data_IF_580169515928
#
_entry.id   IF_580169515928
#
_cell.length_a   1.000
_cell.length_b   1.000
_cell.length_c   1.000
_cell.angle_alpha   90.00
_cell.angle_beta   90.00
_cell.angle_gamma   90.00
#
_symmetry.space_group_name_H-M   'P 1'
#
loop_
_entity.id
_entity.type
_entity.pdbx_description
1 polymer ?
#
# COMPACT_ATOMS: atom_id res chain seq x y z
N UNK A 1 26.72 -10.28 29.35
CA UNK A 1 25.97 -10.60 27.74
C UNK A 1 25.14 -11.28 27.36
N UNK A 2 23.50 -10.81 27.38
CA UNK A 2 22.40 -11.80 26.93
C UNK A 2 22.46 -12.46 25.91
N UNK A 3 22.39 -13.33 25.68
CA UNK A 3 21.57 -14.05 24.82
C UNK A 3 21.26 -13.59 23.54
N UNK A 4 20.88 -13.27 22.34
CA UNK A 4 20.42 -12.97 21.18
C UNK A 4 18.76 -13.87 21.00
N UNK A 5 17.65 -13.31 21.56
CA UNK A 5 16.48 -14.11 21.17
C UNK A 5 16.61 -14.40 19.84
N UNK A 6 16.30 -15.60 18.81
CA UNK A 6 15.73 -15.87 17.69
C UNK A 6 13.92 -15.00 17.88
N UNK A 7 14.11 -14.42 16.27
CA UNK A 7 12.72 -13.68 16.25
C UNK A 7 11.89 -14.98 16.25
N UNK A 8 10.65 -14.87 17.02
CA UNK A 8 9.53 -15.45 17.25
C UNK A 8 9.26 -15.97 15.35
N UNK A 9 9.18 -17.19 14.66
CA UNK A 9 8.31 -17.60 13.54
C UNK A 9 7.08 -17.11 13.92
N UNK A 10 6.41 -16.41 13.11
CA UNK A 10 5.24 -16.68 13.08
C UNK A 10 4.47 -17.97 13.55
N UNK A 11 4.11 -18.33 14.46
CA UNK A 11 3.69 -19.61 15.56
C UNK A 11 2.63 -20.41 14.03
N UNK A 12 2.76 -21.12 13.90
CA UNK A 12 2.57 -22.29 12.95
C UNK A 12 1.54 -22.42 14.56
N UNK A 13 0.10 -22.32 13.52
CA UNK A 13 -0.67 -22.41 14.84
C UNK A 13 -0.78 -24.58 14.32
N UNK A 14 -1.03 -25.32 15.27
CA UNK A 14 -0.07 -26.30 16.05
C UNK A 14 -1.55 -27.05 14.55
N UNK A 15 -1.51 -27.97 13.82
CA UNK A 15 -2.71 -28.27 13.45
C UNK A 15 -2.77 -29.31 14.53
N UNK A 16 -4.43 -30.07 14.40
CA UNK A 16 -5.31 -30.89 15.27
C UNK A 16 -4.43 -32.16 14.57
N UNK A 17 -3.88 -33.10 15.82
CA UNK A 17 -3.41 -34.39 15.27
C UNK A 17 -4.37 -34.88 14.90
N UNK A 18 -4.70 -35.43 13.72
CA UNK A 18 -5.38 -36.63 13.12
C UNK A 18 -5.40 -37.92 13.16
N UNK A 19 -6.00 -38.67 14.38
CA UNK A 19 -6.05 -40.34 14.34
C UNK A 19 -5.69 -40.99 13.89
N UNK A 20 -4.69 -41.69 13.80
CA UNK A 20 -3.84 -42.72 12.88
C UNK A 20 -5.16 -43.70 12.41
N UNK A 21 -6.25 -44.34 13.02
CA UNK A 21 -6.71 -44.93 12.45
C UNK A 21 -7.76 -44.21 11.54
N UNK A 22 -8.25 -42.93 11.68
CA UNK A 22 -8.70 -42.22 11.02
C UNK A 22 -8.36 -42.01 9.12
N UNK A 23 -6.60 -41.65 9.71
CA UNK A 23 -5.52 -41.92 8.29
C UNK A 23 -6.26 -43.23 7.42
N UNK A 24 -6.01 -44.30 8.40
CA UNK A 24 -6.41 -45.34 7.68
C UNK A 24 -6.97 -45.63 7.24
N UNK A 25 -8.13 -45.19 8.12
CA UNK A 25 -9.68 -45.27 7.14
C UNK A 25 -10.23 -44.41 5.80
N UNK A 26 -9.27 -43.05 5.59
CA UNK A 26 -9.33 -42.11 4.86
C UNK A 26 -8.92 -42.41 3.84
N UNK A 27 -7.63 -43.65 3.70
CA UNK A 27 -6.59 -44.21 2.63
C UNK A 27 -7.51 -45.57 2.58
N UNK A 28 -8.50 -46.27 2.83
CA UNK A 28 -8.65 -47.41 2.71
C UNK A 28 -7.93 -48.30 2.68
N UNK A 29 -6.99 -48.25 3.43
CA UNK A 29 -5.31 -49.36 3.97
C UNK A 29 -4.78 -49.42 2.64
N UNK A 30 -4.68 -48.24 1.61
CA UNK A 30 -3.78 -48.31 0.48
C UNK A 30 -2.56 -47.29 1.15
N UNK A 31 -1.34 -47.78 0.98
CA UNK A 31 -0.06 -47.10 0.89
C UNK A 31 0.90 -47.77 0.40
N UNK A 32 1.94 -47.12 -0.62
CA UNK A 32 1.55 -45.53 -0.94
C UNK A 32 0.26 -45.19 -1.55
N UNK A 33 -0.07 -43.90 -1.49
CA UNK A 33 -1.15 -42.94 -2.03
C UNK A 33 -0.50 -42.36 -3.27
N UNK A 34 -0.64 -42.29 -4.11
CA UNK A 34 -0.18 -41.33 -5.21
C UNK A 34 -0.81 -39.76 -4.92
N UNK A 35 -0.33 -38.85 -5.46
CA UNK A 35 -0.54 -37.34 -5.54
C UNK A 35 -1.92 -37.50 -6.03
N UNK A 36 -2.61 -37.88 -6.48
CA UNK A 36 -3.34 -37.69 -7.25
C UNK A 36 -4.79 -38.28 -6.06
N UNK A 37 -4.30 -39.53 -5.64
CA UNK A 37 -5.49 -40.22 -4.90
C UNK A 37 -5.26 -39.44 -3.13
N UNK A 38 -4.06 -38.57 -3.03
CA UNK A 38 -4.35 -37.62 -1.69
C UNK A 38 -5.30 -36.19 -2.17
N UNK A 39 -5.04 -35.98 -3.04
CA UNK A 39 -5.90 -34.71 -3.52
C UNK A 39 -7.64 -34.91 -3.62
N UNK A 40 -7.86 -36.32 -4.16
CA UNK A 40 -9.20 -36.91 -3.88
C UNK A 40 -9.38 -36.87 -2.95
N UNK A 41 -9.02 -37.72 -1.78
CA UNK A 41 -8.93 -37.87 -0.60
C UNK A 41 -9.29 -36.46 0.06
N UNK A 42 -8.44 -35.40 -0.24
CA UNK A 42 -8.52 -34.06 0.20
C UNK A 42 -9.78 -33.65 0.18
N UNK A 43 -10.18 -33.81 -1.38
CA UNK A 43 -11.44 -32.85 -1.96
C UNK A 43 -12.70 -33.31 -1.47
N UNK A 44 -12.86 -34.67 -1.17
CA UNK A 44 -13.77 -35.40 -0.31
C UNK A 44 -14.27 -35.29 0.88
N UNK A 45 -13.23 -34.95 2.14
CA UNK A 45 -12.92 -34.56 2.81
C UNK A 45 -13.63 -33.21 2.96
N UNK A 46 -12.88 -32.20 2.35
CA UNK A 46 -13.24 -31.03 2.83
C UNK A 46 -14.78 -30.32 1.91
N UNK A 47 -15.50 -31.96 1.29
CA UNK A 47 -16.90 -31.71 0.53
C UNK A 47 -17.68 -31.59 1.94
N UNK A 48 -16.98 -33.24 2.57
CA UNK A 48 -18.16 -33.77 3.31
C UNK A 48 -17.89 -32.63 5.18
N UNK A 49 -17.42 -32.24 5.11
CA UNK A 49 -17.23 -31.19 5.99
C UNK A 49 -18.06 -30.19 5.47
N UNK A 50 -17.79 -29.60 4.56
CA UNK A 50 -18.79 -27.97 3.88
C UNK A 50 -20.44 -28.50 4.29
N UNK A 51 -20.41 -29.98 3.73
CA UNK A 51 -21.98 -30.40 3.69
C UNK A 51 -22.74 -30.53 5.29
N UNK A 52 -21.65 -30.89 6.22
CA UNK A 52 -22.14 -31.18 7.64
C UNK A 52 -21.79 -29.57 8.42
N UNK A 53 -21.38 -28.99 7.97
CA UNK A 53 -21.27 -27.24 8.51
C UNK A 53 -22.51 -26.48 8.00
N UNK A 54 -23.37 -26.93 6.80
CA UNK A 54 -24.31 -26.14 6.00
C UNK A 54 -25.70 -27.09 6.81
N UNK A 55 -25.16 -28.09 6.86
CA UNK A 55 -26.57 -29.02 7.54
C UNK A 55 -26.58 -28.55 9.12
N UNK A 56 -25.40 -28.27 10.04
CA UNK A 56 -25.87 -27.93 10.85
C UNK A 56 -26.74 -26.18 11.38
N UNK A 57 -25.85 -25.49 10.38
CA UNK A 57 -26.64 -24.18 10.15
C UNK A 57 -27.98 -24.71 9.82
N UNK A 58 -28.67 -25.20 8.93
CA UNK A 58 -29.78 -25.59 8.49
C UNK A 58 -30.83 -26.02 9.95
N UNK A 59 -29.99 -27.07 10.81
CA UNK A 59 -30.48 -27.29 11.94
C UNK A 59 -30.95 -26.64 12.81
N UNK A 60 -29.78 -25.40 13.28
CA UNK A 60 -30.29 -24.44 14.25
C UNK A 60 -31.19 -23.02 13.80
N UNK A 61 -31.16 -23.36 12.29
CA UNK A 61 -32.48 -22.24 11.05
C UNK A 61 -33.78 -22.40 11.84
N UNK A 62 -33.71 -24.09 11.59
CA UNK A 62 -35.30 -24.94 12.19
C UNK A 62 -35.55 -24.94 13.08
N UNK A 63 -34.27 -24.93 14.29
CA UNK A 63 -34.52 -25.29 15.86
C UNK A 63 -34.57 -27.16 16.21
N UNK A 64 -34.12 -27.50 15.29
CA UNK A 64 -34.58 -29.13 15.47
C UNK A 64 -33.49 -29.96 14.01
N UNK A 65 -33.19 -31.46 14.81
CA UNK A 65 -31.81 -32.08 13.94
C UNK A 65 -32.43 -32.66 12.93
N UNK A 66 -31.68 -33.33 11.96
CA UNK A 66 -32.20 -34.15 11.10
C UNK A 66 -32.91 -35.21 11.40
N UNK A 67 -33.81 -35.85 10.66
CA UNK A 67 -34.46 -37.37 10.64
C UNK A 67 -34.84 -37.36 12.13
N UNK A 68 -35.84 -36.21 13.19
CA UNK A 68 -36.82 -35.95 14.11
C UNK A 68 -37.88 -36.03 13.93
N UNK A 69 -38.86 -35.89 14.50
CA UNK A 69 -40.19 -35.26 14.29
C UNK A 69 -40.27 -34.11 14.47
N UNK A 70 -40.94 -33.08 13.78
CA UNK A 70 -41.06 -31.84 13.28
C UNK A 70 -41.89 -31.34 14.46
N UNK A 71 -41.17 -30.21 15.44
CA UNK A 71 -42.43 -29.98 16.18
C UNK A 71 -43.67 -29.08 16.15
N UNK A 72 -44.86 -29.15 16.85
CA UNK A 72 -45.78 -28.92 16.13
C UNK A 72 -45.91 -27.14 16.00
N UNK A 73 -44.72 -26.51 16.58
CA UNK A 73 -44.93 -25.04 16.90
C UNK A 73 -43.56 -24.57 15.56
N UNK A 74 -43.31 -25.63 14.86
CA UNK A 74 -42.07 -25.10 14.03
C UNK A 74 -43.44 -24.71 12.51
N UNK A 75 -42.99 -23.48 11.47
CA UNK A 75 -43.36 -23.42 11.07
C UNK A 75 -43.10 -23.90 9.44
N UNK A 76 -41.81 -24.56 9.29
CA UNK A 76 -41.11 -24.57 8.32
C UNK A 76 -40.69 -25.78 8.47
N UNK A 77 -39.97 -26.65 7.36
CA UNK A 77 -39.17 -27.80 7.61
C UNK A 77 -37.90 -28.49 6.05
N UNK A 78 -37.13 -29.31 6.67
CA UNK A 78 -36.45 -29.53 5.32
C UNK A 78 -37.05 -29.98 4.35
N UNK A 79 -36.34 -29.23 3.23
CA UNK A 79 -37.07 -30.12 1.74
C UNK A 79 -35.33 -30.19 0.64
N UNK A 80 -35.14 -31.43 1.45
CA UNK A 80 -34.44 -32.22 0.31
C UNK A 80 -32.86 -31.11 0.20
N UNK A 81 -31.78 -31.19 -0.59
CA UNK A 81 -31.00 -30.22 -0.79
C UNK A 81 -30.63 -30.04 -2.44
N UNK A 82 -29.97 -29.03 -2.64
CA UNK A 82 -29.35 -28.57 -4.41
C UNK A 82 -28.30 -28.68 -4.33
N UNK A 83 -27.82 -28.90 -5.54
CA UNK A 83 -26.27 -29.37 -5.96
C UNK A 83 -26.03 -27.93 -6.15
N UNK A 84 -24.42 -27.44 -5.79
CA UNK A 84 -24.22 -26.44 -5.90
C UNK A 84 -22.41 -26.41 -6.39
N UNK A 85 -21.49 -26.01 -7.38
CA UNK A 85 -20.28 -26.05 -7.64
C UNK A 85 -19.92 -24.79 -7.12
N UNK A 86 -19.01 -24.90 -5.66
CA UNK A 86 -17.93 -23.85 -5.33
C UNK A 86 -16.62 -24.27 -6.22
N UNK A 87 -16.17 -22.79 -6.05
CA UNK A 87 -14.93 -22.75 -6.36
C UNK A 87 -13.60 -23.13 -4.89
N UNK A 88 -13.00 -23.58 -4.54
CA UNK A 88 -12.16 -24.14 -3.74
C UNK A 88 -10.90 -23.38 -4.11
N UNK A 89 -9.62 -23.50 -2.96
CA UNK A 89 -8.44 -23.66 -3.53
C UNK A 89 -8.09 -24.81 -3.82
N UNK A 90 -8.31 -26.01 -4.01
CA UNK A 90 -8.05 -27.47 -4.65
C UNK A 90 -8.71 -27.47 -5.73
N UNK A 91 -9.77 -26.38 -6.43
CA UNK A 91 -10.33 -26.53 -7.60
C UNK A 91 -12.11 -26.87 -7.17
N UNK A 92 -12.57 -26.81 -7.94
CA UNK A 92 -14.31 -27.30 -8.20
C UNK A 92 -14.26 -28.38 -7.51
N UNK A 93 -15.89 -27.60 -6.38
CA UNK A 93 -16.22 -29.02 -5.30
C UNK A 93 -17.37 -28.53 -5.52
N UNK A 94 -17.90 -29.71 -6.34
CA UNK A 94 -19.39 -29.83 -6.11
C UNK A 94 -20.12 -30.86 -4.82
N UNK A 95 -20.75 -29.71 -4.10
CA UNK A 95 -21.48 -29.56 -2.63
C UNK A 95 -22.96 -29.59 -2.87
N UNK A 96 -23.73 -30.70 -2.16
CA UNK A 96 -25.40 -30.46 -2.15
C UNK A 96 -25.34 -29.50 -0.53
N UNK A 97 -25.95 -28.45 -1.18
CA UNK A 97 -26.54 -27.52 -0.25
C UNK A 97 -27.97 -27.99 0.69
N UNK A 98 -28.11 -27.97 1.86
CA UNK A 98 -29.47 -28.73 2.54
C UNK A 98 -30.63 -27.39 2.25
N UNK A 99 -31.91 -27.87 1.81
CA UNK A 99 -33.00 -26.32 1.94
C UNK A 99 -33.68 -26.74 2.91
N UNK A 100 -34.33 -25.40 3.11
CA UNK A 100 -36.25 -25.36 4.16
C UNK A 100 -37.01 -25.56 2.68
N UNK A 101 -38.13 -25.75 3.12
CA UNK A 101 -39.54 -25.42 2.18
C UNK A 101 -39.71 -24.21 2.25
N UNK A 102 -39.71 -23.24 3.34
CA UNK A 102 -40.29 -22.31 2.87
C UNK A 102 -39.25 -21.04 2.20
N UNK A 103 -37.90 -21.61 1.68
CA UNK A 103 -36.83 -21.04 1.02
C UNK A 103 -36.63 -19.95 2.19
N UNK A 104 -36.59 -19.58 3.44
CA UNK A 104 -36.15 -18.72 4.37
C UNK A 104 -34.85 -19.14 4.89
N UNK A 105 -34.17 -19.73 4.76
CA UNK A 105 -32.76 -20.38 4.94
C UNK A 105 -31.66 -19.53 4.49
N UNK A 106 -30.89 -18.94 4.85
CA UNK A 106 -30.18 -17.68 4.24
C UNK A 106 -28.58 -18.51 4.88
N UNK A 107 -27.87 -19.36 4.18
CA UNK A 107 -26.65 -20.31 4.81
C UNK A 107 -24.98 -19.40 4.94
N UNK A 108 -24.54 -19.35 5.91
CA UNK A 108 -23.64 -18.16 6.52
C UNK A 108 -22.23 -18.35 5.90
N UNK A 109 -21.81 -19.61 6.04
CA UNK A 109 -20.45 -20.44 5.35
C UNK A 109 -20.44 -20.13 3.40
N UNK A 110 -21.70 -20.46 3.23
CA UNK A 110 -21.40 -20.29 1.39
C UNK A 110 -23.37 -19.47 1.39
N UNK A 111 -23.21 -18.46 1.19
CA UNK A 111 -24.43 -17.82 0.87
C UNK A 111 -25.17 -17.96 -0.07
N UNK A 112 -26.56 -17.75 -0.61
CA UNK A 112 -27.37 -18.05 -1.55
C UNK A 112 -26.58 -17.28 -2.61
N UNK A 113 -26.49 -18.31 -4.08
CA UNK A 113 -25.66 -18.00 -5.07
C UNK A 113 -24.39 -17.91 -5.78
N UNK A 114 -23.70 -17.71 -3.98
CA UNK A 114 -21.63 -17.46 -4.03
C UNK A 114 -21.57 -18.79 -4.31
N UNK A 115 -20.51 -18.57 -5.20
CA UNK A 115 -20.12 -19.90 -5.66
C UNK A 115 -18.17 -20.41 -5.31
N UNK A 116 -18.32 -19.42 -4.33
CA UNK A 116 -16.98 -19.03 -4.05
C UNK A 116 -16.36 -19.43 -2.38
N UNK A 117 -15.57 -19.91 -1.59
CA UNK A 117 -14.58 -20.40 -1.12
C UNK A 117 -14.17 -19.33 0.00
N UNK A 118 -13.97 -18.45 0.60
CA UNK A 118 -12.95 -17.60 1.64
C UNK A 118 -11.44 -18.11 1.12
N UNK A 119 -11.15 -17.10 0.82
CA UNK A 119 -9.43 -17.19 1.18
C UNK A 119 -8.96 -17.40 -0.77
N UNK A 120 -9.72 -17.41 -1.67
CA UNK A 120 -8.98 -17.64 -3.29
C UNK A 120 -8.70 -16.26 -3.52
N UNK A 121 -9.65 -15.51 -3.16
CA UNK A 121 -9.64 -13.93 -3.77
C UNK A 121 -8.35 -12.85 -3.39
N UNK A 122 -8.22 -13.87 -1.94
CA UNK A 122 -7.07 -12.92 -1.20
C UNK A 122 -5.90 -13.16 -2.07
N UNK A 123 -5.65 -14.13 -2.36
CA UNK A 123 -4.81 -14.72 -3.62
C UNK A 123 -4.04 -13.98 -4.70
N UNK A 124 -5.63 -13.63 -5.28
CA UNK A 124 -5.68 -13.15 -6.04
C UNK A 124 -5.34 -11.78 -6.38
N UNK A 125 -5.63 -11.25 -5.03
CA UNK A 125 -5.32 -9.60 -4.75
C UNK A 125 -3.72 -9.56 -4.43
N UNK A 126 -3.22 -10.86 -3.72
CA UNK A 126 -1.90 -10.57 -2.99
C UNK A 126 -1.25 -10.53 -4.38
N UNK A 127 -1.40 -11.37 -5.32
CA UNK A 127 -0.44 -11.58 -6.65
C UNK A 127 -0.36 -10.18 -7.23
N UNK A 128 -1.73 -9.96 -7.61
CA UNK A 128 -1.96 -8.72 -8.03
C UNK A 128 -1.10 -7.33 -7.64
N UNK A 129 -1.53 -7.39 -6.31
CA UNK A 129 -0.63 -6.15 -5.27
C UNK A 129 0.99 -6.50 -5.17
N UNK A 130 1.83 -7.43 -5.69
CA UNK A 130 2.97 -7.88 -6.01
C UNK A 130 3.83 -7.50 -6.99
N UNK A 131 3.05 -7.03 -8.38
CA UNK A 131 2.92 -6.64 -9.78
C UNK A 131 2.41 -7.41 -10.89
N UNK A 132 2.05 -9.08 -10.57
CA UNK A 132 1.40 -9.67 -11.21
C UNK A 132 0.31 -8.93 -12.19
N UNK A 133 0.59 -9.71 -13.72
CA UNK A 133 -0.34 -8.82 -14.92
C UNK A 133 -1.78 -9.79 -14.51
N UNK A 134 -2.85 -9.64 -14.88
CA UNK A 134 -4.33 -10.19 -15.45
C UNK A 134 -3.94 -11.55 -15.50
N UNK A 135 -2.82 -11.90 -16.79
CA UNK A 135 -2.76 -12.84 -17.48
C UNK A 135 -1.88 -13.74 -16.38
N UNK A 136 -0.51 -13.18 -15.96
CA UNK A 136 0.51 -14.11 -15.53
C UNK A 136 -0.37 -14.55 -14.21
N UNK A 137 -1.50 -13.68 -13.87
CA UNK A 137 -2.22 -14.69 -12.20
C UNK A 137 -3.02 -16.02 -12.67
N UNK A 138 -3.91 -15.54 -14.21
CA UNK A 138 -4.66 -16.62 -14.87
C UNK A 138 -3.54 -18.00 -14.99
N UNK A 139 -2.64 -17.46 -15.79
CA UNK A 139 -1.45 -18.88 -15.89
C UNK A 139 -1.04 -19.63 -14.49
N UNK A 140 -0.69 -18.67 -13.63
CA UNK A 140 -0.54 -19.32 -12.62
C UNK A 140 -1.63 -20.57 -11.50
N UNK A 141 -2.36 -19.24 -11.52
CA UNK A 141 -3.89 -20.36 -11.21
C UNK A 141 -4.20 -21.92 -11.90
N UNK A 142 -4.21 -21.56 -13.05
CA UNK A 142 -4.60 -22.65 -14.00
C UNK A 142 -2.79 -23.78 -13.61
N UNK A 143 -1.53 -23.41 -13.66
CA UNK A 143 -0.35 -24.49 -13.00
C UNK A 143 -0.38 -24.50 -11.90
N UNK A 144 -0.76 -23.84 -11.03
CA UNK A 144 -0.71 -24.58 -9.64
C UNK A 144 -2.39 -25.22 -8.82
N UNK A 145 -3.40 -24.91 -9.45
CA UNK A 145 -4.68 -25.27 -8.87
C UNK A 145 -5.80 -26.25 -10.15
N UNK A 146 -4.89 -26.33 -11.17
CA UNK A 146 -5.61 -26.76 -12.44
C UNK A 146 -6.87 -26.31 -12.51
N UNK A 147 -7.04 -24.53 -12.48
CA UNK A 147 -8.43 -24.18 -12.41
C UNK A 147 -8.29 -23.17 -13.48
N UNK A 148 -8.65 -22.82 -15.07
CA UNK A 148 -9.23 -22.14 -15.65
C UNK A 148 -10.15 -21.32 -15.19
N UNK A 149 -9.80 -19.51 -14.95
CA UNK A 149 -9.80 -18.64 -13.99
C UNK A 149 -9.96 -17.65 -15.36
N UNK A 150 -11.30 -16.96 -15.48
CA UNK A 150 -11.43 -15.71 -16.68
C UNK A 150 -10.35 -14.21 -16.45
N UNK A 151 -9.99 -13.81 -17.06
CA UNK A 151 -9.48 -12.27 -17.08
C UNK A 151 -10.58 -11.05 -15.94
N UNK A 152 -11.99 -11.46 -16.70
CA UNK A 152 -12.52 -10.94 -16.28
C UNK A 152 -13.04 -11.18 -14.56
N UNK A 153 -12.81 -12.00 -14.33
CA UNK A 153 -13.10 -12.92 -12.79
C UNK A 153 -11.85 -12.47 -12.51
N UNK A 154 -10.26 -11.95 -12.54
CA UNK A 154 -9.66 -11.69 -11.42
C UNK A 154 -9.69 -9.99 -11.37
N UNK A 155 -9.93 -9.70 -12.62
CA UNK A 155 -10.54 -8.06 -12.50
C UNK A 155 -11.53 -8.02 -11.58
N UNK A 156 -12.83 -8.36 -11.37
CA UNK A 156 -14.16 -8.13 -10.71
C UNK A 156 -13.20 -8.34 -9.40
N UNK A 157 -12.44 -9.66 -8.83
CA UNK A 157 -12.18 -9.62 -7.79
C UNK A 157 -11.31 -8.47 -6.88
N UNK A 158 -9.85 -7.84 -7.83
CA UNK A 158 -9.06 -6.93 -7.33
C UNK A 158 -10.35 -5.50 -7.57
N UNK A 159 -11.50 -5.98 -8.36
CA UNK A 159 -12.38 -3.84 -8.36
C UNK A 159 -12.76 -4.01 -6.96
N UNK A 160 -13.23 -5.35 -6.25
CA UNK A 160 -13.67 -5.26 -4.77
C UNK A 160 -12.58 -4.39 -3.86
N UNK A 161 -11.82 -4.47 -4.20
CA UNK A 161 -10.32 -3.27 -3.39
C UNK A 161 -11.05 -2.15 -3.52
N UNK A 162 -11.42 -1.38 -4.85
CA UNK A 162 -11.81 0.33 -4.59
C UNK A 162 -12.32 0.75 -3.80
N UNK A 163 -13.47 -0.08 -2.41
CA UNK A 163 -14.40 0.40 -1.82
C UNK A 163 -13.22 0.18 -0.46
N UNK A 164 -12.32 -0.56 -0.49
CA UNK A 164 -11.27 -0.32 1.11
C UNK A 164 -10.81 1.08 0.23
N UNK A 165 -10.35 1.10 -1.22
CA UNK A 165 -9.13 2.66 -1.40
C UNK A 165 -10.04 3.48 -1.25
N UNK A 166 -11.10 3.92 -1.38
CA UNK A 166 -12.19 5.03 -1.06
C UNK A 166 -12.42 5.19 0.32
N UNK A 167 -12.47 4.29 1.33
CA UNK A 167 -12.34 4.23 2.67
C UNK A 167 -10.64 4.55 3.20
N UNK A 168 -10.34 4.14 2.49
CA UNK A 168 -8.60 4.77 2.87
C UNK A 168 -8.43 6.33 2.65
N UNK A 169 -9.19 6.50 1.44
CA UNK A 169 -8.68 7.87 0.79
C UNK A 169 -9.35 8.99 2.14
N UNK A 170 -10.47 8.72 2.19
CA UNK A 170 -11.28 9.12 3.23
C UNK A 170 -11.52 9.49 4.53
N UNK A 171 -10.02 7.96 4.95
CA UNK A 171 -10.39 8.32 6.34
C UNK A 171 -9.47 9.29 7.07
N UNK A 172 -10.06 9.79 8.39
CA UNK A 172 -9.03 10.57 9.06
C UNK A 172 -8.32 10.69 9.07
N UNK A 173 -7.51 12.08 9.31
CA UNK A 173 -5.94 12.26 9.64
C UNK A 173 -6.02 12.81 10.85
N UNK A 174 -4.61 12.61 11.33
CA UNK A 174 -4.19 13.39 12.89
C UNK A 174 -4.40 14.90 12.83
N UNK A 175 -4.52 15.62 13.37
CA UNK A 175 -4.51 17.01 13.16
C UNK A 175 -3.06 17.82 13.22
N UNK A 176 -1.99 17.06 13.57
CA UNK A 176 -1.08 18.10 13.23
C UNK A 176 0.04 16.81 12.60
N UNK A 177 1.13 17.35 11.69
CA UNK A 177 2.22 16.66 11.06
C UNK A 177 3.07 18.04 10.96
N UNK A 178 4.28 17.38 11.81
CA UNK A 178 5.35 18.24 12.12
C UNK A 178 6.61 17.67 10.59
N UNK A 179 6.19 17.02 9.46
CA UNK A 179 6.90 17.47 8.52
C UNK A 179 5.80 16.19 7.43
N UNK A 180 5.98 17.24 6.54
CA UNK A 180 5.31 16.31 5.14
C UNK A 180 6.00 16.28 3.92
N UNK A 181 6.51 15.28 3.60
CA UNK A 181 7.12 15.33 1.83
C UNK A 181 6.17 15.10 0.81
N UNK A 182 5.77 15.67 -0.32
CA UNK A 182 5.00 16.26 -1.07
C UNK A 182 6.27 15.21 -2.53
N UNK A 183 6.08 14.18 -3.31
CA UNK A 183 6.82 14.01 -4.55
C UNK A 183 5.72 13.30 -5.60
N UNK A 184 6.40 13.08 -6.43
CA UNK A 184 5.03 12.90 -7.54
C UNK A 184 6.06 11.17 -8.21
N UNK A 185 5.65 10.67 -8.34
CA UNK A 185 6.13 9.54 -10.01
C UNK A 185 5.70 9.47 -10.81
N UNK A 186 5.68 9.10 -12.53
CA UNK A 186 5.42 9.12 -13.54
C UNK A 186 4.95 8.13 -13.70
N UNK A 187 3.71 7.68 -14.61
CA UNK A 187 3.25 6.34 -14.50
C UNK A 187 2.64 6.91 -16.15
N UNK A 188 2.34 5.52 -17.28
CA UNK A 188 1.74 6.04 -18.27
C UNK A 188 0.01 5.40 -18.14
N UNK A 189 -0.59 5.81 -18.39
CA UNK A 189 -1.72 5.49 -18.33
C UNK A 189 -2.97 6.04 -19.34
N UNK A 190 -3.60 4.94 -19.88
CA UNK A 190 -4.51 5.11 -20.91
C UNK A 190 -5.89 6.04 -20.26
N UNK A 191 -6.06 6.94 -21.02
CA UNK A 191 -7.12 7.99 -21.07
C UNK A 191 -7.62 8.74 -22.87
N UNK A 192 -8.87 8.54 -22.68
CA UNK A 192 -9.31 8.65 -24.39
C UNK A 192 -8.80 8.21 -25.64
N UNK A 193 -8.57 7.21 -25.05
CA UNK A 193 -7.68 6.14 -26.32
C UNK A 193 -6.51 6.13 -26.29
N UNK A 194 -5.92 7.21 -25.90
CA UNK A 194 -4.49 7.71 -25.67
C UNK A 194 -3.62 7.26 -24.78
N UNK A 195 -2.88 7.19 -25.11
CA UNK A 195 -1.62 6.78 -23.71
C UNK A 195 -0.31 7.72 -23.01
N UNK A 196 -1.34 8.50 -22.03
CA UNK A 196 -0.13 9.50 -21.14
C UNK A 196 0.56 9.16 -20.65
N UNK A 197 1.60 10.03 -19.65
CA UNK A 197 2.20 10.05 -18.97
C UNK A 197 1.85 11.01 -17.93
N UNK A 198 0.81 10.58 -16.84
CA UNK A 198 0.56 11.25 -15.53
C UNK A 198 1.31 11.42 -14.46
N UNK A 199 1.23 12.43 -13.72
CA UNK A 199 1.73 12.81 -12.36
C UNK A 199 0.85 11.62 -11.52
N UNK A 200 1.65 10.98 -10.52
CA UNK A 200 0.97 10.58 -9.48
C UNK A 200 1.44 11.35 -7.88
N UNK A 201 1.11 12.12 -7.58
CA UNK A 201 1.61 12.76 -6.27
C UNK A 201 1.25 11.81 -4.82
N UNK A 202 2.25 11.64 -4.12
CA UNK A 202 2.25 11.27 -2.68
C UNK A 202 2.52 12.29 -1.42
N UNK A 203 1.44 12.07 -0.75
CA UNK A 203 1.71 12.64 0.76
C UNK A 203 2.29 11.74 2.00
N UNK A 204 3.61 11.80 2.04
CA UNK A 204 4.17 11.24 3.20
C UNK A 204 4.11 12.28 4.41
N UNK A 205 3.42 12.08 5.38
CA UNK A 205 3.51 12.91 6.78
C UNK A 205 3.78 11.84 7.64
N UNK A 206 5.23 12.18 8.46
CA UNK A 206 5.74 12.21 9.79
C UNK A 206 4.92 12.45 10.86
N UNK A 207 4.40 11.68 11.76
CA UNK A 207 4.15 11.78 12.96
C UNK A 207 5.05 12.35 14.31
N UNK A 208 4.17 13.34 15.16
CA UNK A 208 4.96 13.50 16.60
C UNK A 208 5.62 12.70 17.32
N UNK A 209 5.15 11.26 17.47
CA UNK A 209 6.08 10.34 17.64
C UNK A 209 7.31 9.68 16.68
N UNK A 210 7.21 9.89 15.47
CA UNK A 210 8.23 10.28 14.27
C UNK A 210 7.74 8.58 13.79
N UNK A 211 6.46 8.00 13.47
CA UNK A 211 5.70 7.46 13.04
C UNK A 211 5.59 7.94 11.61
N UNK A 212 5.50 7.02 10.76
CA UNK A 212 4.93 7.55 9.16
C UNK A 212 3.70 7.19 8.73
N UNK A 213 2.97 7.90 7.88
CA UNK A 213 1.68 7.51 7.31
C UNK A 213 1.71 8.14 5.59
N UNK A 214 0.85 7.43 4.97
CA UNK A 214 0.77 7.79 3.87
C UNK A 214 -0.67 8.59 3.62
N UNK A 215 -0.54 10.28 3.78
CA UNK A 215 -1.72 11.01 3.55
C UNK A 215 -2.82 10.57 3.03
N UNK A 216 -2.47 10.16 1.44
CA UNK A 216 -2.83 10.09 0.47
C UNK A 216 -2.15 9.96 -0.91
N UNK A 217 -2.77 9.48 -1.96
CA UNK A 217 -2.41 9.66 -3.61
C UNK A 217 -3.38 10.26 -4.74
N UNK A 218 -2.73 11.43 -5.42
CA UNK A 218 -3.55 11.41 -6.55
C UNK A 218 -3.25 11.83 -7.78
N UNK A 219 -4.34 11.35 -8.44
CA UNK A 219 -3.52 11.49 -10.40
C UNK A 219 -4.06 12.75 -11.21
N UNK A 220 -3.14 13.33 -11.71
CA UNK A 220 -3.44 14.36 -12.26
C UNK A 220 -2.49 14.51 -13.41
N UNK A 221 -3.29 15.29 -14.53
CA UNK A 221 -2.96 15.54 -15.61
C UNK A 221 -1.87 16.76 -15.78
N UNK A 222 -2.75 18.12 -14.98
CA UNK A 222 -1.59 19.45 -15.32
C UNK A 222 -1.79 19.70 -13.84
N UNK A 223 -0.36 19.75 -13.58
CA UNK A 223 0.52 20.62 -12.49
C UNK A 223 0.08 22.03 -12.31
N UNK A 224 -0.59 22.54 -11.40
CA UNK A 224 -1.08 24.03 -11.24
C UNK A 224 -1.36 24.05 -9.47
N UNK A 225 -1.58 25.66 -9.05
CA UNK A 225 -2.24 26.12 -8.07
C UNK A 225 -3.84 25.47 -7.69
N UNK A 226 -5.00 25.60 -8.39
CA UNK A 226 -5.93 24.78 -8.33
C UNK A 226 -5.78 23.21 -8.16
N UNK A 227 -5.16 22.18 -8.13
CA UNK A 227 -4.77 20.82 -8.06
C UNK A 227 -4.78 20.86 -6.29
N UNK A 228 -3.15 21.69 -6.66
CA UNK A 228 -2.80 21.53 -5.02
C UNK A 228 -4.00 22.28 -3.73
N UNK A 229 -4.20 23.19 -4.15
CA UNK A 229 -5.58 23.75 -3.16
C UNK A 229 -6.73 23.00 -3.13
N UNK A 230 -6.75 21.70 -4.11
CA UNK A 230 -7.80 20.81 -3.59
C UNK A 230 -7.53 19.31 -2.74
N UNK A 231 -5.70 19.83 -3.09
CA UNK A 231 -5.07 18.53 -1.82
C UNK A 231 -5.54 18.71 -0.67
N UNK A 232 -4.57 20.51 -0.58
CA UNK A 232 -4.98 20.55 0.65
C UNK A 232 -5.97 20.87 1.52
N UNK A 233 -6.75 21.04 0.75
CA UNK A 233 -8.37 21.39 1.00
C UNK A 233 -8.75 19.94 1.45
N UNK A 234 -8.71 18.81 0.92
CA UNK A 234 -8.63 17.15 1.23
C UNK A 234 -7.80 16.69 2.56
N UNK A 235 -6.67 17.34 2.65
CA UNK A 235 -6.08 17.03 4.18
C UNK A 235 -6.52 17.71 5.05
N UNK A 236 -7.11 18.88 4.46
CA UNK A 236 -7.81 19.91 5.41
C UNK A 236 -9.16 19.23 6.48
N UNK A 237 -9.90 18.58 5.16
CA UNK A 237 -11.67 18.16 5.36
C UNK A 237 -11.47 16.82 6.05
N UNK A 238 -10.17 15.89 6.10
CA UNK A 238 -9.99 14.90 6.79
C UNK A 238 -9.44 15.15 8.00
N UNK A 239 -8.87 16.25 8.78
CA UNK A 239 -8.89 16.40 10.20
C UNK A 239 -7.37 16.96 10.27
N UNK A 240 -6.59 17.44 9.07
CA UNK A 240 -5.62 18.04 9.43
C UNK A 240 -5.55 19.66 9.55
N UNK A 241 -5.06 19.96 10.50
CA UNK A 241 -5.45 21.36 11.23
C UNK A 241 -4.03 21.84 10.96
N UNK A 242 -2.90 21.25 10.99
CA UNK A 242 -1.17 22.05 11.13
C UNK A 242 -0.37 21.24 10.19
N UNK A 243 0.16 21.59 9.73
CA UNK A 243 1.50 20.93 8.83
C UNK A 243 2.20 22.11 9.19
N UNK A 244 3.96 21.56 9.83
CA UNK A 244 4.93 22.74 10.15
C UNK A 244 5.78 22.61 8.97
N UNK A 245 6.31 21.77 8.39
CA UNK A 245 7.06 21.94 7.26
C UNK A 245 6.66 20.84 6.17
N UNK A 246 6.43 21.58 4.96
CA UNK A 246 6.12 20.87 3.61
C UNK A 246 7.48 20.64 2.66
N UNK A 247 7.90 19.70 2.51
CA UNK A 247 9.52 19.56 1.77
C UNK A 247 8.77 19.01 0.31
N UNK A 248 8.83 19.54 -0.81
CA UNK A 248 8.63 19.17 -2.16
C UNK A 248 9.62 19.44 -3.16
N UNK A 249 10.19 19.09 -3.74
CA UNK A 249 10.65 19.04 -5.09
C UNK A 249 10.25 20.07 -6.27
N UNK A 250 10.05 21.42 -5.78
CA UNK A 250 9.62 22.73 -6.60
C UNK A 250 8.31 22.97 -7.26
N UNK A 251 7.59 21.97 -6.87
CA UNK A 251 6.45 21.87 -7.75
C UNK A 251 5.68 23.26 -7.29
N UNK A 252 5.10 23.25 -8.74
CA UNK A 252 4.12 24.49 -9.10
C UNK A 252 2.97 24.60 -8.55
N UNK A 253 2.49 25.94 -7.86
CA UNK A 253 1.55 25.98 -7.62
C UNK A 253 1.10 25.88 -6.02
N UNK A 254 2.28 25.02 -5.63
CA UNK A 254 2.24 24.52 -4.02
C UNK A 254 2.70 26.25 -3.13
N UNK A 255 3.26 26.62 -3.57
CA UNK A 255 3.38 28.05 -2.64
C UNK A 255 2.03 28.98 -2.35
N UNK A 256 1.49 28.74 -3.59
CA UNK A 256 0.18 29.97 -3.59
C UNK A 256 -0.90 29.25 -2.59
N UNK A 257 -0.74 27.74 -2.47
CA UNK A 257 -1.70 26.51 -2.43
C UNK A 257 -1.86 26.54 -1.04
N UNK A 258 -0.67 26.07 -0.59
CA UNK A 258 0.05 26.75 1.26
C UNK A 258 -0.33 27.85 1.83
N UNK A 259 0.00 28.93 1.15
CA UNK A 259 -0.01 30.06 1.73
C UNK A 259 -1.91 30.15 1.88
N UNK A 260 -2.88 29.72 1.14
CA UNK A 260 -3.80 29.98 1.95
C UNK A 260 -4.97 28.93 2.63
N UNK A 261 -4.31 27.71 2.11
CA UNK A 261 -4.87 26.19 3.50
C UNK A 261 -4.27 26.17 4.58
N UNK A 262 -3.08 26.65 4.92
CA UNK A 262 -1.93 26.37 5.84
C UNK A 262 -0.85 27.59 5.80
N UNK A 263 -1.22 28.32 5.93
CA UNK A 263 -0.54 29.88 5.92
C UNK A 263 1.02 29.82 6.77
N UNK A 264 0.53 28.94 8.01
CA UNK A 264 2.03 29.14 8.86
C UNK A 264 3.04 27.85 8.51
N UNK A 265 2.42 27.15 7.41
CA UNK A 265 3.86 26.15 7.09
C UNK A 265 4.98 26.62 6.42
N UNK A 266 6.10 26.05 6.89
CA UNK A 266 6.73 26.24 6.35
C UNK A 266 7.50 25.39 4.96
N UNK A 267 7.70 26.34 3.70
CA UNK A 267 7.31 25.20 2.61
C UNK A 267 8.87 24.99 2.39
N UNK A 268 9.40 23.91 2.20
CA UNK A 268 11.14 23.57 2.25
C UNK A 268 11.55 22.86 0.70
N UNK A 269 11.98 23.16 -0.08
CA UNK A 269 12.62 22.50 -1.11
C UNK A 269 13.07 21.46 -0.59
N UNK A 270 12.85 20.57 -1.83
CA UNK A 270 13.90 19.09 -1.03
C UNK A 270 15.53 19.17 -1.90
N UNK A 271 16.21 18.96 -0.71
CA UNK A 271 17.92 19.14 -1.10
C UNK A 271 18.07 18.13 -1.91
N UNK A 272 17.73 16.68 -1.80
CA UNK A 272 18.21 15.60 -2.24
C UNK A 272 17.66 15.62 -3.82
N UNK A 273 16.55 16.07 -3.90
CA UNK A 273 15.54 16.38 -5.09
C UNK A 273 16.60 17.16 -6.14
N UNK A 274 17.07 18.31 -5.10
CA UNK A 274 17.68 19.49 -5.66
C UNK A 274 19.25 18.97 -6.14
N UNK A 275 19.79 18.06 -5.26
CA UNK A 275 20.92 17.61 -5.79
C UNK A 275 20.82 16.25 -6.73
N UNK A 276 19.64 15.45 -6.71
CA UNK A 276 19.67 14.55 -7.70
C UNK A 276 19.53 15.58 -9.45
N UNK A 277 18.78 16.08 -9.34
CA UNK A 277 18.60 17.38 -10.57
C UNK A 277 19.82 17.54 -11.37
N UNK A 278 21.00 18.02 -9.93
CA UNK A 278 22.08 18.80 -10.36
C UNK A 278 22.77 17.59 -11.26
N UNK A 279 22.84 16.16 -10.16
CA UNK A 279 23.32 15.25 -10.92
C UNK A 279 23.01 14.58 -12.07
N UNK A 280 21.67 14.53 -12.37
CA UNK A 280 21.17 14.74 -13.90
C UNK A 280 22.05 15.32 -15.22
N UNK A 281 22.80 16.54 -14.76
CA UNK A 281 23.67 16.91 -15.88
C UNK A 281 25.19 16.44 -16.09
N UNK A 282 25.51 15.63 -14.92
CA UNK A 282 26.45 15.01 -15.14
C UNK A 282 26.90 13.51 -15.16
N UNK A 283 28.14 13.59 -16.23
CA UNK A 283 28.38 12.24 -16.58
C UNK A 283 28.35 11.20 -15.07
N UNK A 284 28.17 9.85 -15.49
CA UNK A 284 28.58 8.67 -14.18
C UNK A 284 30.14 8.81 -13.60
N UNK A 285 31.15 9.34 -14.12
CA UNK A 285 32.68 9.41 -14.05
C UNK A 285 32.06 10.70 -13.17
N UNK A 286 31.98 11.91 -13.42
CA UNK A 286 31.60 13.11 -13.20
C UNK A 286 30.86 12.97 -11.67
N UNK A 287 29.95 12.50 -11.66
CA UNK A 287 28.76 12.39 -10.20
C UNK A 287 29.82 12.49 -8.70
N UNK A 288 30.34 11.76 -8.47
CA UNK A 288 30.66 11.46 -7.55
C UNK A 288 31.77 12.67 -6.80
N UNK A 289 32.07 13.39 -7.58
CA UNK A 289 32.74 14.69 -7.69
C UNK A 289 32.07 15.89 -7.39
N UNK A 290 31.29 16.20 -8.38
CA UNK A 290 29.94 17.15 -8.44
C UNK A 290 29.70 16.86 -7.23
N UNK A 291 28.84 15.51 -6.72
CA UNK A 291 28.20 15.38 -5.36
C UNK A 291 29.33 15.97 -4.08
N UNK A 292 30.54 16.10 -3.68
CA UNK A 292 31.21 16.15 -2.97
C UNK A 292 31.23 17.86 -3.06
N UNK A 293 31.17 18.17 -4.64
CA UNK A 293 31.47 19.66 -4.35
C UNK A 293 30.33 20.84 -4.18
N UNK A 294 29.39 19.68 -4.00
CA UNK A 294 27.37 20.75 -3.48
C UNK A 294 27.86 19.94 -2.01
N UNK A 295 28.10 19.66 -1.28
CA UNK A 295 28.18 18.67 0.17
C UNK A 295 28.26 20.10 0.36
N UNK A 296 29.48 21.21 0.76
CA UNK A 296 29.42 22.04 1.67
C UNK A 296 28.15 23.40 1.55
N UNK A 297 27.86 23.23 0.83
CA UNK A 297 26.23 24.30 0.86
C UNK A 297 25.20 23.98 1.63
N UNK A 298 24.72 22.87 1.33
CA UNK A 298 23.65 22.21 2.15
C UNK A 298 24.06 21.88 4.05
N UNK A 299 25.80 21.45 3.94
CA UNK A 299 25.95 21.07 5.25
C UNK A 299 26.62 22.33 6.32
N UNK A 300 26.40 23.86 5.44
CA UNK A 300 26.80 24.85 6.15
C UNK A 300 26.09 24.80 7.28
N UNK A 301 26.66 25.77 8.51
CA UNK A 301 26.14 26.37 9.56
C UNK A 301 25.15 26.98 9.81
N UNK A 302 24.66 28.23 8.82
CA UNK A 302 23.98 29.28 8.40
C UNK A 302 23.72 29.57 7.15
N UNK A 303 22.36 30.17 6.88
CA UNK A 303 21.92 30.77 5.92
C UNK A 303 23.82 31.27 4.29
N UNK A 304 24.09 32.34 5.39
CA UNK A 304 25.14 33.25 4.86
C UNK A 304 26.02 32.45 4.65
N UNK A 305 26.69 31.43 5.28
CA UNK A 305 27.84 30.67 4.79
C UNK A 305 27.46 29.75 4.10
N UNK A 306 26.05 28.96 3.75
CA UNK A 306 25.65 28.37 2.53
C UNK A 306 25.59 28.95 1.08
N UNK A 307 25.70 30.37 1.46
CA UNK A 307 25.68 31.86 0.43
C UNK A 307 27.15 31.41 -0.33
N UNK A 308 27.60 31.65 0.69
CA UNK A 308 29.32 32.13 0.46
C UNK A 308 29.82 30.21 -0.19
N UNK A 309 29.42 29.36 0.33
CA UNK A 309 29.54 28.06 -0.38
C UNK A 309 29.39 27.88 -1.50
N UNK A 310 27.70 28.55 -2.14
CA UNK A 310 26.96 28.33 -3.44
C UNK A 310 28.15 29.38 -4.39
N UNK A 311 28.50 30.95 -4.12
CA UNK A 311 29.23 31.72 -4.67
C UNK A 311 30.62 30.68 -4.65
N UNK A 312 31.02 30.07 -4.43
CA UNK A 312 32.68 29.55 -4.29
C UNK A 312 31.98 28.47 -5.26
N UNK A 313 31.11 27.61 -5.07
CA UNK A 313 30.81 26.27 -5.79
C UNK A 313 30.92 26.99 -7.84
N UNK A 314 29.61 28.32 -7.66
CA UNK A 314 29.71 28.91 -8.83
C UNK A 314 31.49 29.78 -9.41
N UNK A 315 32.18 29.97 -8.84
CA UNK A 315 33.25 29.82 -9.16
C UNK A 315 34.25 29.24 -9.70
N UNK A 316 33.67 27.71 -8.79
CA UNK A 316 34.90 26.50 -9.38
C UNK A 316 34.69 25.98 -10.50
N UNK A 317 36.31 25.44 -11.06
CA UNK A 317 35.68 24.47 -11.77
C UNK A 317 34.42 23.61 -12.49
N UNK A 318 33.69 22.98 -10.82
CA UNK A 318 32.70 22.30 -11.30
C UNK A 318 31.30 23.13 -11.58
N UNK A 319 31.29 24.19 -10.90
CA UNK A 319 30.39 25.38 -11.60
C UNK A 319 30.47 25.88 -12.64
N UNK A 320 31.76 26.34 -13.17
CA UNK A 320 32.14 26.83 -14.62
C UNK A 320 31.39 25.81 -15.55
N UNK A 321 31.67 24.05 -15.42
CA UNK A 321 31.85 23.25 -16.57
C UNK A 321 30.06 22.97 -16.00
N UNK A 322 29.66 23.14 -14.84
CA UNK A 322 28.10 22.85 -14.89
C UNK A 322 26.97 24.35 -14.20
N UNK A 323 27.30 25.32 -15.37
CA UNK A 323 26.33 26.42 -15.29
C UNK A 323 24.41 26.34 -14.78
N UNK A 324 24.27 25.39 -15.49
CA UNK A 324 22.80 24.87 -15.32
C UNK A 324 22.64 24.25 -13.73
N UNK A 325 23.48 23.77 -12.95
CA UNK A 325 23.20 23.42 -11.26
C UNK A 325 23.09 24.61 -10.55
N UNK A 326 24.33 25.53 -11.06
CA UNK A 326 24.20 26.40 -10.16
C UNK A 326 22.87 27.85 -10.42
N UNK A 327 22.51 27.61 -11.65
CA UNK A 327 21.39 27.99 -11.70
C UNK A 327 20.02 28.16 -11.26
N UNK A 328 19.92 26.50 -11.09
CA UNK A 328 19.07 25.91 -10.69
C UNK A 328 18.79 26.07 -9.19
N UNK A 329 20.19 25.99 -8.29
CA UNK A 329 20.39 26.25 -7.05
C UNK A 329 19.87 27.57 -6.61
N UNK A 330 20.32 28.41 -7.04
CA UNK A 330 19.99 30.21 -7.24
C UNK A 330 18.31 30.15 -7.12
N UNK A 331 17.27 29.75 -8.52
CA UNK A 331 16.35 29.60 -9.30
C UNK A 331 15.54 29.34 -7.32
N UNK A 332 15.68 28.59 -7.07
CA UNK A 332 15.59 27.78 -5.56
C UNK A 332 15.86 28.71 -4.23
N UNK A 333 16.58 29.16 -4.35
CA UNK A 333 17.42 29.68 -3.10
C UNK A 333 16.84 30.10 -2.00
N UNK A 334 15.44 30.59 -2.21
CA UNK A 334 14.52 31.33 -1.11
C UNK A 334 13.73 30.38 -0.62
N UNK A 335 13.77 29.03 -1.20
CA UNK A 335 12.90 27.89 -0.43
C UNK A 335 14.27 26.68 -0.20
N UNK A 336 15.31 26.99 -0.56
CA UNK A 336 16.71 26.44 0.29
C UNK A 336 17.09 26.97 1.58
N UNK A 337 16.87 28.54 1.81
CA UNK A 337 17.14 29.15 2.87
C UNK A 337 16.44 28.42 4.44
N UNK A 338 15.53 28.00 4.12
CA UNK A 338 14.43 27.61 5.77
C UNK A 338 15.21 26.67 6.11
N UNK A 339 16.00 25.75 5.86
CA UNK A 339 16.72 24.38 5.86
C UNK A 339 17.51 24.66 6.68
N UNK A 340 18.45 25.86 6.83
CA UNK A 340 19.59 26.67 7.73
C UNK A 340 18.80 27.05 8.85
N UNK A 341 17.92 27.74 9.22
CA UNK A 341 17.30 27.79 10.63
C UNK A 341 16.75 26.70 11.15
N UNK A 342 16.85 25.20 10.83
CA UNK A 342 16.31 24.10 11.67
C UNK A 342 17.93 23.90 12.31
N UNK A 343 17.48 22.67 13.14
CA UNK A 343 18.47 22.35 13.86
C UNK A 343 19.26 20.98 12.95
N UNK A 344 20.34 20.48 13.17
CA UNK A 344 20.98 19.73 12.49
C UNK A 344 20.32 18.37 13.02
N UNK A 345 19.53 17.91 13.95
CA UNK A 345 18.50 16.66 14.09
C UNK A 345 17.22 16.76 13.05
N UNK A 346 17.02 17.83 13.19
CA UNK A 346 15.76 18.33 12.32
C UNK A 346 16.18 18.25 10.72
N UNK A 347 17.19 19.07 9.99
CA UNK A 347 17.73 18.65 9.00
C UNK A 347 18.08 17.33 8.54
N UNK A 348 18.59 16.83 9.59
CA UNK A 348 18.34 15.15 9.12
C UNK A 348 17.53 14.66 8.55
N UNK A 349 16.36 14.74 9.75
CA UNK A 349 14.90 14.13 9.09
C UNK A 349 14.42 15.05 7.55
N UNK A 350 14.36 15.96 7.45
CA UNK A 350 14.06 16.77 6.12
C UNK A 350 14.84 15.91 4.81
N UNK A 351 16.35 16.29 5.07
CA UNK A 351 16.96 15.58 4.26
C UNK A 351 17.39 13.75 3.72
N UNK A 352 17.16 13.17 4.77
CA UNK A 352 16.94 11.73 4.67
C UNK A 352 15.65 11.57 3.96
N UNK A 353 15.66 11.44 2.10
CA UNK A 353 14.62 10.97 1.54
C UNK A 353 14.90 9.58 1.74
N UNK A 354 15.18 8.83 2.34
CA UNK A 354 15.39 7.50 2.34
C UNK A 354 14.08 7.09 2.12
N UNK A 355 12.94 7.65 2.62
CA UNK A 355 11.72 7.27 3.29
C UNK A 355 11.01 7.42 2.40
N UNK A 356 10.67 8.61 1.46
CA UNK A 356 9.68 8.91 0.20
C UNK A 356 10.27 7.80 -1.15
N UNK A 357 11.86 8.10 -1.22
CA UNK A 357 12.66 7.38 -2.36
C UNK A 357 12.63 5.58 -1.81
N UNK A 358 12.69 5.48 -0.70
CA UNK A 358 12.62 4.20 -0.96
C UNK A 358 10.76 3.20 -1.24
N UNK A 359 10.22 3.97 -1.06
CA UNK A 359 8.23 3.89 -1.61
C UNK A 359 8.53 3.74 -3.23
N UNK A 360 8.77 5.39 -3.29
CA UNK A 360 9.02 5.21 -4.81
C UNK A 360 9.85 3.95 -5.94
N UNK A 361 11.19 3.59 -5.24
CA UNK A 361 11.58 2.32 -5.67
C UNK A 361 10.85 0.91 -5.81
N UNK A 362 9.87 1.16 -4.59
CA UNK A 362 9.21 -0.46 -4.33
C UNK A 362 8.02 -0.44 -5.23
N UNK A 363 7.20 0.87 -5.58
CA UNK A 363 5.95 1.02 -6.28
C UNK A 363 6.73 0.92 -7.68
N UNK A 364 8.17 1.13 -8.14
CA UNK A 364 8.76 1.22 -9.50
C UNK A 364 8.82 0.29 -10.00
N UNK A 365 9.03 -1.07 -8.79
CA UNK A 365 9.30 -2.50 -9.07
C UNK A 365 7.99 -2.71 -9.23
N UNK A 366 7.10 -2.51 -8.72
CA UNK A 366 5.72 -3.12 -9.07
C UNK A 366 5.43 -2.94 -10.29
N UNK A 367 5.04 -1.57 -10.88
CA UNK A 367 4.66 -1.03 -12.09
C UNK A 367 5.40 -1.78 -13.32
N UNK A 368 6.71 -1.66 -12.88
CA UNK A 368 7.32 -1.78 -14.00
C UNK A 368 7.32 -3.02 -15.49
N UNK A 369 6.53 -3.79 -15.00
CA UNK A 369 6.39 -4.96 -15.39
C UNK A 369 5.32 -4.83 -16.48
N UNK A 370 4.27 -3.67 -15.90
CA UNK A 370 3.18 -3.09 -16.74
C UNK A 370 3.76 -1.89 -17.90
N UNK A 371 3.00 -1.88 -19.06
CA UNK A 371 3.44 -1.26 -20.13
C UNK A 371 2.76 -0.16 -19.73
N UNK A 372 1.08 -0.01 -19.90
CA UNK A 372 0.23 1.47 -19.41
C UNK A 372 -0.61 0.58 -18.74
N UNK A 373 -1.04 1.56 -17.66
CA UNK A 373 -2.63 1.33 -17.13
C UNK A 373 -3.73 1.34 -17.91
N UNK A 374 -4.85 1.10 -17.75
CA UNK A 374 -6.17 1.02 -18.72
C UNK A 374 -7.17 2.32 -18.39
N UNK A 375 -6.97 2.58 -16.85
CA UNK A 375 -7.86 3.50 -16.54
C UNK A 375 -6.76 4.21 -14.90
N UNK A 376 -7.07 5.44 -14.55
CA UNK A 376 -6.62 5.97 -13.43
C UNK A 376 -7.28 5.00 -11.90
N UNK A 377 -8.11 4.63 -12.38
CA UNK A 377 -8.49 3.77 -11.12
C UNK A 377 -7.83 2.31 -11.25
N UNK A 378 -7.52 2.12 -11.69
CA UNK A 378 -6.32 0.64 -12.10
C UNK A 378 -5.18 1.21 -11.94
N UNK A 379 -4.67 2.39 -11.72
CA UNK A 379 -3.23 2.87 -11.72
C UNK A 379 -3.33 2.58 -9.72
N UNK A 380 -4.29 3.45 -9.41
CA UNK A 380 -4.84 3.84 -7.94
C UNK A 380 -4.79 2.40 -7.20
N UNK A 381 -6.17 1.44 -7.62
CA UNK A 381 -6.05 0.25 -6.84
C UNK A 381 -4.76 -0.18 -7.19
N UNK A 382 -3.45 -0.40 -7.92
CA UNK A 382 -2.40 -1.46 -7.58
C UNK A 382 -1.57 -0.16 -6.67
N UNK A 383 -1.41 0.95 -7.02
CA UNK A 383 -0.54 1.46 -6.40
C UNK A 383 -0.85 1.88 -4.37
N UNK A 384 -2.23 1.69 -4.44
CA UNK A 384 -3.15 1.29 -2.70
C UNK A 384 -2.43 0.38 -2.32
N UNK A 385 -2.59 -1.01 -3.65
CA UNK A 385 -2.32 -2.22 -2.49
C UNK A 385 -0.71 -2.49 -2.27
N UNK A 386 -0.13 -2.12 -3.55
CA UNK A 386 1.86 -1.54 -3.19
C UNK A 386 1.67 -0.90 -1.97
N UNK A 387 1.08 0.15 -1.68
CA UNK A 387 1.94 0.84 -0.36
C UNK A 387 0.71 0.00 0.60
N UNK A 388 0.18 -0.08 0.57
CA UNK A 388 -0.75 -1.07 1.91
C UNK A 388 0.20 -2.21 2.62
N UNK A 389 0.89 -3.11 1.54
CA UNK A 389 1.99 -3.98 1.45
C UNK A 389 3.32 -3.46 1.92
N UNK A 390 3.51 -2.09 1.62
CA UNK A 390 5.00 -1.42 2.32
C UNK A 390 4.95 -1.03 3.50
N UNK A 391 3.24 -0.20 4.02
CA UNK A 391 3.44 0.61 5.69
C UNK A 391 3.23 -0.69 6.30
N UNK A 392 2.73 -1.92 5.79
CA UNK A 392 2.61 -2.67 6.60
C UNK A 392 4.37 -3.43 7.21
N UNK A 393 4.90 -3.60 6.87
CA UNK A 393 6.21 -3.55 6.80
C UNK A 393 6.71 -1.98 8.16
N UNK A 394 6.17 -1.34 8.34
CA UNK A 394 6.71 0.07 9.27
C UNK A 394 6.90 -0.68 10.33
N UNK A 395 8.01 -0.38 10.71
CA UNK A 395 8.18 -0.52 12.81
C UNK A 395 8.58 1.00 12.93
N UNK A 396 9.24 0.54 13.88
CA UNK A 396 9.14 2.23 15.32
C UNK A 396 9.97 3.38 14.92
N UNK A 397 9.58 4.64 14.85
CA UNK A 397 10.45 5.89 14.48
C UNK A 397 12.28 5.49 13.95
N UNK A 398 12.53 6.41 13.31
CA UNK A 398 14.31 6.86 13.14
C UNK A 398 14.97 7.19 14.43
N UNK A 399 16.21 6.24 14.82
CA UNK A 399 16.51 6.80 15.99
C UNK A 399 17.16 8.21 16.52
N UNK A 400 17.26 8.73 15.41
CA UNK A 400 17.21 9.99 15.67
C UNK A 400 16.31 11.35 15.92
N UNK A 401 14.82 10.42 15.79
CA UNK A 401 13.54 10.80 15.97
C UNK A 401 13.95 12.08 17.19
N UNK A 402 14.19 11.17 18.43
CA UNK A 402 14.03 11.69 19.86
C UNK A 402 14.81 12.89 20.18
N UNK A 403 15.62 13.03 19.38
CA UNK A 403 16.74 14.61 19.29
C UNK A 403 15.55 15.34 18.42
N UNK A 404 14.95 15.00 17.22
CA UNK A 404 14.76 16.02 16.73
C UNK A 404 13.60 16.53 17.14
N UNK A 405 12.32 15.47 17.65
CA UNK A 405 11.54 15.61 18.59
C UNK A 405 11.68 17.20 19.32
N UNK A 406 12.44 16.85 20.36
CA UNK A 406 12.42 17.86 21.15
C UNK A 406 12.89 19.65 20.97
N UNK A 407 13.24 19.64 19.21
CA UNK A 407 13.80 20.93 18.26
C UNK A 407 12.69 21.14 17.77
N UNK A 408 11.71 20.25 17.42
CA UNK A 408 11.00 20.45 17.02
C UNK A 408 9.81 21.33 17.62
N UNK A 409 9.62 20.58 19.27
CA UNK A 409 9.20 21.71 20.45
C UNK A 409 9.48 22.98 20.89
N UNK A 410 11.08 22.75 20.47
CA UNK A 410 11.15 24.54 21.10
C UNK A 410 11.42 25.22 20.00
N UNK A 411 11.36 24.86 18.58
CA UNK A 411 11.01 26.05 17.53
C UNK A 411 9.42 26.13 17.20
N UNK A 412 8.26 25.30 17.30
CA UNK A 412 7.19 25.94 16.78
C UNK A 412 6.03 25.59 18.21
N UNK A 413 6.53 25.35 19.28
CA UNK A 413 6.21 25.67 20.75
C UNK A 413 4.77 24.67 21.01
N UNK A 414 3.77 25.50 20.93
CA UNK A 414 2.14 25.05 21.02
C UNK A 414 1.87 24.39 20.08
N UNK A 415 2.41 24.86 18.41
CA UNK A 415 2.28 24.06 17.25
C UNK A 415 2.50 22.68 17.51
N UNK A 416 3.57 22.30 17.82
CA UNK A 416 3.85 21.13 18.29
C UNK A 416 3.08 20.15 19.11
N UNK A 417 1.99 19.63 19.18
CA UNK A 417 1.16 19.01 19.79
C UNK A 417 1.41 17.27 20.06
#
# INVERSE_FOLDING_TARGET
MPTKKKPAGAGMTALPSIPKELIEQLTGGSTPMTAEQINATTMALKKALIERALGAELSHHLGYPPGTAKPEEAGNQRNGKSAKTVLTEDGPLRIEVPRDRAGSFEPILIPKHERRFTGFDDKIVAMYARGMTVREIQGFLAEQYGTEVSPEFISSVTDAVMTEVSAWQSRPLEPMYPVVFFDALRVKIREDAVVRNKAIYLALGVLPDGTRDILGLWIENTEGAKFWMKVFNDLKTRGVADILIAVTDGLKGIPEALAAVFPATTLQTCIVHLIRNSLDFASWKDRKALAAALKPIYTASSADAAQAELDAFEASAWGQKFPTVTATWRRAWDRVIPFFAFSPAVRRVIYTTNAIESIHSRLRKIIKTRGHFPSDDAATKLLWLALRNITADWGRAAKEWKEAMNQFAIAYGERFT
#
